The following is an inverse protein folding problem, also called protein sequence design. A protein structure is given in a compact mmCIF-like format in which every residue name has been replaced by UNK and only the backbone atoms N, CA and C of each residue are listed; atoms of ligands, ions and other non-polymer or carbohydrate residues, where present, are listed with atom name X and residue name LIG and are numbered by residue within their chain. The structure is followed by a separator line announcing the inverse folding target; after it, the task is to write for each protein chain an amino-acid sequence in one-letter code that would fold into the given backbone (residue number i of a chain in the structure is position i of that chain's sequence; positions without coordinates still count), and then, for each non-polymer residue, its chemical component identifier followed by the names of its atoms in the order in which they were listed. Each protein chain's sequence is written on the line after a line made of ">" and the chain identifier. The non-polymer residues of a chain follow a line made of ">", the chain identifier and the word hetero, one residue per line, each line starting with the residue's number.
data_IF_557046578315
#
_entry.id   IF_557046578315
#
_cell.length_a   1.000
_cell.length_b   1.000
_cell.length_c   1.000
_cell.angle_alpha   90.00
_cell.angle_beta   90.00
_cell.angle_gamma   90.00
#
_symmetry.space_group_name_H-M   'P 1'
#
loop_
_entity.id
_entity.type
_entity.pdbx_description
1 polymer ?
#
# COMPACT_ATOMS: atom_id res chain seq x y z
N UNK A 1 -42.09 51.38 27.04
CA UNK A 1 -41.71 50.49 26.22
C UNK A 1 -40.97 50.88 25.09
N UNK A 2 -39.19 51.09 25.45
CA UNK A 2 -38.29 51.50 24.61
C UNK A 2 -37.37 50.20 24.63
N UNK A 3 -37.04 49.53 23.67
CA UNK A 3 -36.07 48.20 22.80
C UNK A 3 -34.61 48.95 23.82
N UNK A 4 -34.05 48.51 24.18
CA UNK A 4 -32.64 48.74 24.38
C UNK A 4 -31.68 47.97 23.28
N UNK A 5 -31.83 48.82 22.22
CA UNK A 5 -30.49 48.47 21.00
C UNK A 5 -29.34 48.72 21.81
N UNK A 6 -28.59 46.89 22.08
CA UNK A 6 -27.34 46.66 22.09
C UNK A 6 -26.37 46.98 21.54
N UNK A 7 -25.84 48.11 21.32
CA UNK A 7 -24.87 49.00 21.02
C UNK A 7 -23.18 47.84 21.24
N UNK A 8 -23.19 47.31 20.05
CA UNK A 8 -21.49 46.37 19.63
C UNK A 8 -20.47 47.67 20.03
N UNK A 9 -19.68 47.19 21.21
CA UNK A 9 -18.46 48.23 20.88
C UNK A 9 -17.13 47.63 19.76
N UNK A 10 -16.55 48.97 19.18
CA UNK A 10 -15.17 48.26 18.86
C UNK A 10 -15.10 46.79 19.36
N UNK A 11 -14.17 47.06 20.36
CA UNK A 11 -13.85 45.92 21.29
C UNK A 11 -14.44 44.41 21.35
N UNK A 12 -15.80 44.51 20.92
CA UNK A 12 -16.72 43.12 21.09
C UNK A 12 -16.62 42.96 19.42
N UNK A 13 -16.59 43.98 18.49
CA UNK A 13 -16.07 43.69 17.00
C UNK A 13 -14.80 43.11 16.88
N UNK A 14 -13.72 43.18 17.60
CA UNK A 14 -12.75 42.76 17.24
C UNK A 14 -12.46 41.90 17.58
N UNK A 15 -12.82 41.90 19.08
CA UNK A 15 -12.52 40.22 19.62
C UNK A 15 -13.97 38.83 18.93
N UNK A 16 -14.57 39.27 18.57
CA UNK A 16 -15.03 38.53 17.21
C UNK A 16 -14.55 37.73 16.42
N UNK A 17 -14.21 39.49 15.99
CA UNK A 17 -13.11 38.61 14.35
C UNK A 17 -12.05 37.87 14.48
N UNK A 18 -11.24 38.37 15.82
CA UNK A 18 -10.16 37.59 16.50
C UNK A 18 -10.66 36.20 16.36
N UNK A 19 -11.48 36.15 17.29
CA UNK A 19 -12.19 34.16 17.38
C UNK A 19 -12.59 33.66 15.95
N UNK A 20 -13.68 34.63 15.18
CA UNK A 20 -13.57 34.15 13.88
C UNK A 20 -12.30 33.70 13.14
N UNK A 21 -11.75 34.18 13.20
CA UNK A 21 -10.14 34.36 12.36
C UNK A 21 -9.55 33.32 12.81
N UNK A 22 -9.47 33.03 14.14
CA UNK A 22 -8.79 31.76 14.78
C UNK A 22 -9.61 30.30 14.70
N UNK A 23 -10.64 30.40 14.51
CA UNK A 23 -11.39 29.21 13.88
C UNK A 23 -11.50 28.82 12.47
N UNK A 24 -11.33 30.13 11.84
CA UNK A 24 -10.91 29.69 9.89
C UNK A 24 -9.70 29.11 9.70
N UNK A 25 -8.55 29.39 10.78
CA UNK A 25 -7.44 29.08 10.92
C UNK A 25 -7.23 27.69 11.06
N UNK A 26 -8.46 27.35 12.20
CA UNK A 26 -8.04 26.21 13.07
C UNK A 26 -8.72 25.21 11.96
N UNK A 27 -9.77 25.52 11.02
CA UNK A 27 -10.35 24.40 10.15
C UNK A 27 -9.72 24.91 8.79
N UNK A 28 -9.27 25.56 8.53
CA UNK A 28 -8.24 25.43 7.16
C UNK A 28 -7.16 24.59 7.62
N UNK A 29 -6.47 24.01 9.12
CA UNK A 29 -5.47 23.54 9.13
C UNK A 29 -5.92 22.34 9.09
N UNK A 30 -7.29 21.51 9.60
CA UNK A 30 -7.60 20.82 10.21
C UNK A 30 -8.35 19.89 8.84
N UNK A 31 -8.27 21.10 7.51
CA UNK A 31 -9.00 20.48 6.60
C UNK A 31 -7.88 19.97 5.69
N UNK A 32 -6.69 20.70 5.98
CA UNK A 32 -5.04 20.63 5.10
C UNK A 32 -4.46 19.06 5.42
N UNK A 33 -5.05 19.15 6.77
CA UNK A 33 -3.97 17.86 7.52
C UNK A 33 -4.56 16.66 6.92
N UNK A 34 -6.15 16.88 6.88
CA UNK A 34 -6.98 15.65 6.53
C UNK A 34 -6.89 15.48 4.98
N UNK A 35 -6.99 16.44 4.33
CA UNK A 35 -6.34 15.93 2.89
C UNK A 35 -5.00 15.33 2.76
N UNK A 36 -4.00 16.14 3.39
CA UNK A 36 -2.55 15.37 3.18
C UNK A 36 -2.62 13.88 3.31
N UNK A 37 -3.28 13.51 4.50
CA UNK A 37 -3.22 12.11 5.35
C UNK A 37 -4.18 11.63 4.00
N UNK A 38 -5.03 11.79 3.12
CA UNK A 38 -5.94 11.00 1.85
C UNK A 38 -4.94 10.50 1.08
N UNK A 39 -4.15 12.04 0.48
CA UNK A 39 -3.39 11.75 -0.34
C UNK A 39 -1.73 10.99 -0.52
N UNK A 40 -1.56 10.71 0.38
CA UNK A 40 -0.58 9.74 1.20
C UNK A 40 -0.89 8.71 1.28
N UNK A 41 -2.13 8.40 1.82
CA UNK A 41 -2.60 6.72 1.92
C UNK A 41 -2.96 6.35 0.25
N UNK A 42 -3.22 7.03 -0.64
CA UNK A 42 -4.04 6.96 -1.85
C UNK A 42 -2.49 6.74 -2.70
N UNK A 43 -1.16 7.46 -2.55
CA UNK A 43 0.05 7.23 -2.67
C UNK A 43 0.48 6.31 -2.49
N UNK A 44 0.55 5.57 -0.96
CA UNK A 44 1.32 4.42 -0.31
C UNK A 44 0.17 3.41 -1.24
N UNK A 45 -1.18 3.26 -1.77
CA UNK A 45 -1.77 2.17 -2.19
C UNK A 45 -1.23 2.00 -3.78
N UNK A 46 -1.23 3.13 -4.07
CA UNK A 46 -0.44 3.20 -5.62
C UNK A 46 0.72 2.57 -5.59
N UNK A 47 1.47 2.44 -4.68
CA UNK A 47 2.64 2.24 -4.97
C UNK A 47 2.97 0.73 -4.54
N UNK A 48 1.96 0.33 -3.19
CA UNK A 48 1.96 -1.29 -3.13
C UNK A 48 1.43 -1.61 -4.59
N UNK A 49 0.66 -1.53 -4.78
CA UNK A 49 0.26 -2.01 -6.32
C UNK A 49 0.78 -1.91 -7.20
N UNK A 50 2.09 -1.47 -7.48
CA UNK A 50 2.66 -1.11 -8.49
C UNK A 50 3.87 -2.31 -8.34
N UNK A 51 4.56 -2.16 -6.54
CA UNK A 51 5.14 -3.43 -6.41
C UNK A 51 4.91 -4.45 -6.48
N UNK A 52 3.90 -5.08 -5.76
CA UNK A 52 3.22 -6.00 -6.07
C UNK A 52 3.00 -6.70 -7.68
N UNK A 53 2.99 -5.72 -8.62
CA UNK A 53 2.58 -6.33 -10.19
C UNK A 53 4.21 -6.13 -10.82
N UNK A 54 5.04 -5.74 -10.40
CA UNK A 54 6.14 -5.99 -10.68
C UNK A 54 7.25 -7.19 -10.26
N UNK A 55 6.60 -7.83 -8.95
CA UNK A 55 7.20 -8.70 -8.01
C UNK A 55 6.73 -10.11 -8.91
N UNK A 56 5.49 -9.78 -8.77
CA UNK A 56 4.42 -11.07 -10.26
C UNK A 56 4.70 -11.21 -11.50
N UNK A 57 5.38 -10.00 -12.12
CA UNK A 57 5.72 -10.21 -13.73
C UNK A 57 7.42 -10.78 -13.41
N UNK A 58 8.06 -10.29 -12.16
CA UNK A 58 9.48 -10.93 -12.39
C UNK A 58 9.25 -12.60 -12.14
N UNK A 59 8.86 -12.96 -10.76
CA UNK A 59 8.14 -14.09 -10.67
C UNK A 59 7.71 -14.73 -12.03
N UNK A 60 6.59 -14.81 -12.47
CA UNK A 60 6.35 -15.20 -13.42
C UNK A 60 7.48 -15.24 -15.01
N UNK A 61 8.15 -14.48 -15.12
CA UNK A 61 8.94 -14.15 -16.24
C UNK A 61 10.34 -14.81 -15.81
N UNK A 62 10.60 -15.01 -14.78
CA UNK A 62 11.93 -15.03 -14.35
C UNK A 62 13.11 -14.45 -14.62
N UNK A 63 13.09 -13.01 -15.02
CA UNK A 63 13.53 -12.14 -15.37
C UNK A 63 13.35 -10.95 -14.70
N UNK A 64 14.10 -9.91 -14.51
CA UNK A 64 14.27 -8.76 -14.30
C UNK A 64 14.97 -7.53 -14.48
N UNK A 65 15.58 -6.43 -13.87
CA UNK A 65 15.53 -5.48 -14.86
C UNK A 65 17.14 -5.81 -15.54
N UNK A 66 17.90 -6.62 -14.60
CA UNK A 66 19.25 -7.39 -14.63
C UNK A 66 19.88 -8.37 -15.76
N UNK A 67 18.67 -9.19 -16.40
CA UNK A 67 18.37 -10.10 -17.02
C UNK A 67 17.48 -11.20 -16.32
N UNK A 68 18.33 -12.49 -16.77
CA UNK A 68 17.30 -13.94 -16.17
C UNK A 68 17.64 -13.91 -14.84
N UNK A 69 17.09 -13.94 -14.35
CA UNK A 69 16.87 -13.92 -12.83
C UNK A 69 17.78 -15.30 -12.11
N UNK A 70 18.69 -14.87 -11.10
CA UNK A 70 19.09 -15.90 -10.45
C UNK A 70 18.49 -16.62 -9.30
N UNK A 71 18.30 -17.85 -9.05
CA UNK A 71 17.85 -18.38 -8.20
C UNK A 71 17.52 -18.08 -6.70
N UNK A 72 18.50 -17.58 -5.99
CA UNK A 72 18.68 -16.36 -4.80
C UNK A 72 16.83 -15.13 -5.50
N UNK A 73 17.34 -14.65 -5.98
CA UNK A 73 16.37 -13.54 -6.32
C UNK A 73 15.15 -14.04 -6.52
N UNK A 74 14.79 -15.35 -6.90
CA UNK A 74 13.67 -15.42 -7.86
C UNK A 74 12.96 -16.29 -6.37
N UNK A 75 13.93 -16.99 -5.03
CA UNK A 75 13.46 -16.73 -3.91
C UNK A 75 12.91 -15.49 -2.99
N UNK A 76 13.55 -14.50 -2.94
CA UNK A 76 13.46 -13.36 -2.44
C UNK A 76 12.39 -12.96 -2.82
N UNK A 77 11.76 -12.94 -4.26
CA UNK A 77 10.70 -12.41 -4.93
C UNK A 77 9.39 -13.02 -4.62
N UNK A 78 9.39 -14.68 -4.39
CA UNK A 78 8.76 -15.62 -4.10
C UNK A 78 8.34 -14.98 -2.47
N UNK A 79 9.25 -15.15 -2.05
CA UNK A 79 8.96 -14.34 -0.42
C UNK A 79 8.15 -13.48 -0.17
N UNK A 80 8.69 -12.22 -0.68
CA UNK A 80 8.27 -11.21 -0.73
C UNK A 80 6.67 -11.25 -0.78
N UNK A 81 5.78 -11.96 -1.66
CA UNK A 81 4.52 -11.37 -2.36
C UNK A 81 3.60 -11.52 -1.26
N UNK A 82 4.17 -12.62 0.44
CA UNK A 82 3.44 -12.72 1.00
C UNK A 82 3.05 -11.15 1.83
N UNK A 83 4.00 -10.42 2.01
CA UNK A 83 3.41 -8.87 2.39
C UNK A 83 2.21 -8.34 1.86
N UNK A 84 1.96 -8.86 0.63
CA UNK A 84 0.36 -8.52 -0.04
C UNK A 84 -0.27 -8.88 0.35
N UNK A 85 -1.45 -9.13 1.83
CA UNK A 85 -2.03 -9.58 2.10
C UNK A 85 -3.61 -9.40 1.08
N UNK A 86 -4.09 -8.09 1.04
CA UNK A 86 -4.74 -7.91 -0.20
C UNK A 86 -5.00 -8.50 -1.50
N UNK A 87 -3.41 -9.21 -1.79
CA UNK A 87 -3.62 -9.68 -2.92
C UNK A 87 -3.55 -11.42 -3.27
N UNK A 88 -3.66 -11.36 -1.75
CA UNK A 88 -3.25 -12.78 -1.35
C UNK A 88 -3.97 -14.05 -2.13
N UNK A 89 -4.94 -14.09 -2.12
CA UNK A 89 -5.90 -14.94 -3.75
C UNK A 89 -5.37 -15.18 -4.79
N UNK A 90 -5.07 -13.88 -4.88
CA UNK A 90 -4.83 -13.98 -6.84
C UNK A 90 -3.06 -14.43 -6.53
N UNK A 91 -2.29 -14.38 -5.45
CA UNK A 91 -0.90 -14.80 -5.66
C UNK A 91 -0.97 -16.58 -5.11
N UNK A 92 -1.73 -16.84 -4.59
CA UNK A 92 -2.32 -17.86 -3.62
C UNK A 92 -2.30 -18.71 -5.45
N UNK A 93 -3.37 -18.23 -6.28
CA UNK A 93 -3.35 -19.00 -7.45
C UNK A 93 -2.21 -18.98 -8.79
N UNK A 94 -1.21 -17.88 -8.67
CA UNK A 94 0.15 -17.58 -9.61
C UNK A 94 0.99 -18.53 -8.90
N UNK A 95 1.48 -18.52 -8.06
CA UNK A 95 2.40 -19.60 -6.91
C UNK A 95 1.91 -20.91 -7.58
N UNK A 96 0.67 -21.41 -7.23
CA UNK A 96 0.27 -22.47 -7.80
C UNK A 96 0.57 -23.18 -8.62
N UNK A 97 0.28 -22.26 -10.01
CA UNK A 97 -0.06 -22.44 -11.59
C UNK A 97 2.03 -22.48 -11.78
N UNK A 98 2.60 -21.45 -11.21
CA UNK A 98 4.10 -21.73 -11.40
C UNK A 98 4.78 -22.66 -10.98
N UNK A 99 4.22 -24.07 -9.74
CA UNK A 99 4.69 -24.85 -9.58
C UNK A 99 4.52 -25.49 -10.29
N UNK A 100 3.25 -25.76 -11.24
CA UNK A 100 3.26 -26.59 -11.80
C UNK A 100 3.69 -26.76 -13.28
N UNK A 101 3.90 -25.17 -13.94
CA UNK A 101 4.84 -25.15 -14.83
C UNK A 101 6.24 -25.39 -15.10
N UNK A 102 7.05 -24.89 -13.02
CA UNK A 102 8.00 -24.96 -13.12
C UNK A 102 8.40 -26.64 -12.90
N UNK A 103 7.73 -27.63 -12.96
CA UNK A 103 7.65 -29.03 -12.68
C UNK A 103 8.54 -29.43 -13.84
N UNK A 104 7.64 -28.92 -15.27
CA UNK A 104 7.98 -29.10 -16.52
C UNK A 104 9.57 -28.88 -17.18
N UNK A 105 9.82 -27.77 -17.05
CA UNK A 105 10.51 -26.90 -17.60
C UNK A 105 11.95 -26.60 -16.77
N UNK A 106 12.17 -26.80 -15.65
CA UNK A 106 13.27 -26.29 -14.52
C UNK A 106 14.21 -27.74 -14.55
N UNK A 107 15.26 -27.93 -14.00
CA UNK A 107 16.36 -28.37 -13.84
C UNK A 107 15.80 -28.72 -12.37
N UNK A 108 15.54 -30.37 -12.07
CA UNK A 108 15.14 -30.66 -10.86
C UNK A 108 15.64 -29.90 -9.31
N UNK A 109 16.83 -29.70 -9.33
CA UNK A 109 17.32 -29.32 -8.09
C UNK A 109 16.84 -27.75 -7.92
N UNK A 110 16.75 -27.05 -9.33
CA UNK A 110 15.89 -25.65 -9.08
C UNK A 110 14.27 -25.66 -8.72
N UNK A 111 13.86 -26.70 -9.29
CA UNK A 111 12.67 -27.22 -8.88
C UNK A 111 12.21 -27.15 -7.60
N UNK A 112 12.67 -27.89 -6.80
CA UNK A 112 13.11 -28.69 -5.45
C UNK A 112 12.95 -27.13 -4.53
N UNK A 113 14.08 -26.53 -5.10
CA UNK A 113 14.26 -25.14 -3.61
C UNK A 113 13.70 -23.99 -4.18
N UNK A 114 12.65 -24.07 -5.16
CA UNK A 114 11.94 -23.11 -5.89
C UNK A 114 10.29 -23.32 -5.03
N UNK A 115 9.85 -24.52 -5.77
CA UNK A 115 8.89 -25.55 -4.82
C UNK A 115 8.77 -25.34 -3.10
N UNK A 116 9.81 -25.30 -2.50
CA UNK A 116 9.50 -25.11 -0.79
C UNK A 116 9.27 -23.62 -0.87
N UNK A 117 10.19 -22.98 -1.57
CA UNK A 117 9.79 -21.04 -0.87
C UNK A 117 8.52 -21.03 -1.54
N UNK A 118 8.33 -21.84 -2.68
CA UNK A 118 6.54 -21.33 -3.10
C UNK A 118 6.00 -21.84 -1.54
N UNK A 119 5.87 -23.32 -0.96
CA UNK A 119 5.09 -23.83 -0.12
C UNK A 119 5.14 -23.29 1.19
N UNK A 120 6.23 -22.61 1.21
CA UNK A 120 6.34 -21.56 2.62
C UNK A 120 5.65 -20.22 2.99
N UNK A 121 5.71 -19.48 1.39
CA UNK A 121 4.86 -18.39 1.17
C UNK A 121 3.36 -18.48 1.39
N UNK A 122 2.88 -19.71 0.60
CA UNK A 122 1.57 -20.06 0.54
C UNK A 122 0.95 -20.22 2.22
N UNK A 123 2.25 -21.11 3.03
CA UNK A 123 1.65 -21.22 4.23
C UNK A 123 1.48 -20.09 5.06
N UNK A 124 2.60 -19.29 4.90
CA UNK A 124 2.25 -17.83 5.44
C UNK A 124 1.12 -16.79 5.10
N UNK A 125 0.43 -17.37 3.65
CA UNK A 125 -0.78 -16.63 3.19
C UNK A 125 -2.05 -17.14 4.02
N UNK A 126 -2.24 -18.44 4.17
CA UNK A 126 -3.14 -19.15 4.89
C UNK A 126 -3.26 -19.03 6.26
N UNK A 127 -2.15 -17.88 6.92
CA UNK A 127 -1.67 -17.88 8.48
C UNK A 127 -2.52 -16.49 8.61
N UNK A 128 -2.57 -15.61 7.43
CA UNK A 128 -3.19 -13.99 7.51
C UNK A 128 -4.69 -13.93 7.85
#
# INVERSE_FOLDING_TARGET
>A
MFSREAFVSLSDLASIATVLGLLVTLVSIAFSAKKYIQIRESAQKSERFNTYHKLIKHVGSGVDQDGVMGITSQMAYIYELRNFPEYSALTQTVLLQLKVMWKQGEKEHVYNVLKECIDDTLAALNKT
#
